data_IF_640163228552
#
_entry.id   IF_640163228552
#
_cell.length_a   1.000
_cell.length_b   1.000
_cell.length_c   1.000
_cell.angle_alpha   90.00
_cell.angle_beta   90.00
_cell.angle_gamma   90.00
#
_symmetry.space_group_name_H-M   'P 1'
#
loop_
_entity.id
_entity.type
_entity.pdbx_description
1 polymer ?
#
# COMPACT_ATOMS: atom_id res chain seq x y z
N UNK A 1 32.03 -3.17 51.13
CA UNK A 1 31.43 -1.64 51.56
C UNK A 1 32.67 -1.76 49.89
N UNK A 2 32.04 -1.96 48.94
CA UNK A 2 32.45 -1.16 47.27
C UNK A 2 31.34 -1.03 46.68
N UNK A 3 31.25 0.82 46.19
CA UNK A 3 30.50 0.73 45.30
C UNK A 3 31.55 1.14 43.74
N UNK A 4 30.63 0.66 42.72
CA UNK A 4 31.34 0.92 41.86
C UNK A 4 30.19 1.17 40.45
N UNK A 5 30.24 2.85 41.00
CA UNK A 5 29.28 3.65 40.13
C UNK A 5 30.11 3.39 38.78
N UNK A 6 29.41 3.31 37.32
CA UNK A 6 30.04 3.43 35.68
C UNK A 6 28.20 3.94 35.76
N UNK A 7 28.61 5.24 34.96
CA UNK A 7 28.06 6.36 34.90
C UNK A 7 28.03 6.45 33.19
N UNK A 8 26.41 6.72 32.57
CA UNK A 8 26.05 7.62 31.75
C UNK A 8 26.92 7.40 30.07
N UNK A 9 26.36 5.90 29.70
CA UNK A 9 26.06 6.08 28.00
C UNK A 9 25.21 7.10 28.00
N UNK A 10 26.03 8.43 27.20
CA UNK A 10 24.95 9.12 26.38
C UNK A 10 23.92 8.57 25.66
N UNK A 11 22.19 8.54 26.68
CA UNK A 11 21.55 8.77 25.38
C UNK A 11 21.11 9.75 23.97
N UNK A 12 22.13 9.83 23.43
CA UNK A 12 21.82 10.77 22.56
C UNK A 12 20.21 10.66 21.67
N UNK A 13 19.79 11.76 21.86
CA UNK A 13 18.11 11.81 21.02
C UNK A 13 18.93 11.09 19.16
N UNK A 14 18.26 9.78 18.69
CA UNK A 14 18.28 9.75 17.58
C UNK A 14 17.62 10.89 16.97
N UNK A 15 17.97 11.89 16.05
CA UNK A 15 16.87 13.32 15.61
C UNK A 15 16.67 11.99 14.51
N UNK A 16 15.31 11.94 14.73
CA UNK A 16 14.48 11.22 13.17
C UNK A 16 15.00 12.24 11.94
N UNK A 17 14.73 11.83 11.18
CA UNK A 17 15.21 12.50 9.78
C UNK A 17 14.02 13.44 9.56
N UNK A 18 13.92 14.69 9.19
CA UNK A 18 12.52 15.25 8.79
C UNK A 18 11.92 14.88 7.97
N UNK A 19 10.78 14.42 8.40
CA UNK A 19 9.81 14.15 7.51
C UNK A 19 9.94 14.46 5.83
N UNK A 20 9.89 15.56 5.45
CA UNK A 20 10.06 15.21 3.77
C UNK A 20 11.69 14.67 2.96
N UNK A 21 12.26 14.24 4.26
CA UNK A 21 13.67 13.63 3.75
C UNK A 21 13.25 12.46 3.77
N UNK A 22 12.83 11.82 4.89
CA UNK A 22 12.01 10.18 5.04
C UNK A 22 11.24 10.34 3.86
N UNK A 23 10.35 11.06 3.58
CA UNK A 23 9.11 10.65 2.22
C UNK A 23 10.16 10.77 0.85
N UNK A 24 11.20 11.29 0.90
CA UNK A 24 11.98 11.53 -0.28
C UNK A 24 12.96 10.00 -0.38
N UNK A 25 13.86 9.47 0.26
CA UNK A 25 14.24 8.66 0.65
C UNK A 25 13.32 7.44 0.43
N UNK A 26 12.00 7.32 0.57
CA UNK A 26 10.78 6.41 0.64
C UNK A 26 10.65 6.32 -0.70
N UNK A 27 10.23 7.09 -1.63
CA UNK A 27 10.25 7.61 -2.78
C UNK A 27 11.36 6.89 -3.98
N UNK A 28 12.66 7.70 -3.24
CA UNK A 28 13.52 7.21 -3.93
C UNK A 28 13.46 5.40 -3.90
N UNK A 29 13.52 5.02 -3.00
CA UNK A 29 13.21 3.34 -2.68
C UNK A 29 12.37 2.83 -2.87
N UNK A 30 11.16 3.13 -3.58
CA UNK A 30 10.17 2.95 -3.92
C UNK A 30 10.55 2.67 -5.57
N UNK A 31 10.99 3.51 -6.01
CA UNK A 31 11.64 3.77 -8.04
C UNK A 31 12.55 2.70 -8.32
N UNK A 32 13.69 2.37 -7.29
CA UNK A 32 14.37 1.48 -7.21
C UNK A 32 14.06 0.29 -7.34
N UNK A 33 12.80 0.06 -6.46
CA UNK A 33 12.55 -1.24 -5.93
C UNK A 33 11.20 -1.53 -6.82
N UNK A 34 10.54 -0.88 -7.53
CA UNK A 34 9.65 -0.77 -8.75
C UNK A 34 10.03 -2.20 -9.32
N UNK A 35 8.71 -3.18 -9.03
CA UNK A 35 8.22 -4.05 -10.16
C UNK A 35 8.76 -3.65 -11.76
N UNK A 36 9.22 -4.87 -12.79
CA UNK A 36 9.23 -4.69 -13.78
C UNK A 36 8.98 -6.05 -14.81
N UNK A 37 9.28 -6.74 -13.57
CA UNK A 37 8.61 -8.21 -14.21
C UNK A 37 7.73 -8.77 -12.99
N UNK A 38 6.55 -9.26 -14.04
CA UNK A 38 5.54 -10.64 -13.16
C UNK A 38 6.51 -11.76 -13.08
N UNK A 39 6.13 -12.78 -12.11
CA UNK A 39 6.22 -14.42 -12.22
C UNK A 39 5.35 -14.91 -11.62
N UNK A 40 5.06 -16.00 -12.47
CA UNK A 40 3.87 -17.29 -12.12
C UNK A 40 4.97 -18.32 -11.98
N UNK A 41 4.77 -18.74 -11.10
CA UNK A 41 5.59 -20.10 -10.51
C UNK A 41 3.99 -21.08 -10.38
N UNK A 42 4.08 -21.97 -11.04
CA UNK A 42 3.43 -23.59 -10.03
C UNK A 42 4.06 -24.51 -10.04
N UNK A 43 3.66 -24.96 -8.63
CA UNK A 43 3.94 -25.39 -7.42
C UNK A 43 4.26 -27.38 -8.14
N UNK A 44 4.81 -27.82 -8.50
CA UNK A 44 4.89 -29.19 -9.09
C UNK A 44 4.14 -30.35 -7.97
N UNK A 45 4.07 -29.51 -6.58
CA UNK A 45 3.36 -31.00 -5.75
C UNK A 45 2.09 -30.80 -5.61
N UNK A 46 1.39 -28.86 -5.60
CA UNK A 46 0.48 -28.67 -5.32
C UNK A 46 -0.56 -28.25 -5.84
N UNK A 47 0.41 -28.46 -7.32
CA UNK A 47 -0.47 -27.91 -8.65
C UNK A 47 -0.97 -26.46 -8.44
N UNK A 48 -0.58 -25.45 -7.39
CA UNK A 48 -1.28 -24.33 -7.41
C UNK A 48 -0.11 -23.13 -7.08
N UNK A 49 -0.73 -22.12 -8.40
CA UNK A 49 -0.01 -21.12 -8.76
C UNK A 49 -0.10 -20.11 -7.56
N UNK A 50 1.07 -19.49 -7.92
CA UNK A 50 1.16 -18.07 -6.86
C UNK A 50 2.19 -16.80 -7.77
N UNK A 51 1.25 -15.44 -7.84
CA UNK A 51 1.84 -14.51 -8.26
C UNK A 51 3.03 -13.71 -7.59
N UNK A 52 4.82 -13.33 -8.05
CA UNK A 52 5.29 -12.57 -7.46
C UNK A 52 5.68 -11.60 -8.60
N UNK A 53 6.35 -10.35 -7.84
CA UNK A 53 6.81 -8.94 -8.58
C UNK A 53 8.01 -9.25 -8.51
N UNK A 54 8.92 -8.66 -9.45
CA UNK A 54 10.58 -8.79 -9.84
C UNK A 54 11.17 -7.42 -9.69
N UNK A 55 11.56 -7.01 -9.09
CA UNK A 55 12.46 -5.51 -9.46
C UNK A 55 13.87 -5.60 -10.92
N UNK A 56 14.19 -4.57 -11.23
CA UNK A 56 15.06 -4.20 -12.04
C UNK A 56 16.35 -5.22 -11.73
N UNK A 57 16.83 -5.61 -10.29
CA UNK A 57 17.73 -6.29 -9.93
C UNK A 57 17.12 -7.68 -9.71
N UNK A 58 16.14 -8.36 -10.15
CA UNK A 58 15.72 -9.62 -10.42
C UNK A 58 15.32 -10.10 -8.64
N UNK A 59 15.03 -8.94 -8.18
CA UNK A 59 14.93 -9.59 -6.76
C UNK A 59 13.56 -9.15 -6.28
N UNK A 60 12.57 -10.39 -5.69
CA UNK A 60 11.20 -10.31 -4.83
C UNK A 60 10.72 -8.74 -4.53
N UNK A 61 10.28 -8.03 -4.94
CA UNK A 61 9.81 -6.47 -4.64
C UNK A 61 9.17 -6.55 -3.24
N UNK A 62 9.90 -5.42 -2.76
CA UNK A 62 9.54 -5.38 -1.49
C UNK A 62 8.47 -4.45 -1.00
N UNK A 63 8.12 -4.03 -2.01
CA UNK A 63 6.58 -3.42 -2.20
C UNK A 63 5.80 -4.33 -2.28
N UNK A 64 5.82 -4.92 -2.69
CA UNK A 64 4.87 -6.43 -3.06
C UNK A 64 5.75 -7.95 -2.47
N UNK A 65 5.70 -8.12 -1.48
CA UNK A 65 6.21 -9.26 -1.12
C UNK A 65 5.94 -10.46 -0.91
N UNK A 66 4.34 -10.20 -0.66
CA UNK A 66 3.73 -11.24 -0.28
C UNK A 66 3.17 -11.99 -1.68
N UNK A 67 3.73 -13.08 -1.98
CA UNK A 67 2.87 -13.99 -3.25
C UNK A 67 1.44 -13.83 -3.15
N UNK A 68 0.92 -13.71 -4.33
CA UNK A 68 -0.41 -13.77 -4.36
C UNK A 68 -0.77 -15.02 -5.11
N UNK A 69 -1.74 -15.66 -4.41
CA UNK A 69 -2.25 -17.31 -4.72
C UNK A 69 -3.32 -17.05 -6.03
N UNK A 70 -3.00 -17.36 -6.92
CA UNK A 70 -4.12 -17.22 -8.14
C UNK A 70 -4.98 -18.74 -7.59
N UNK A 71 -6.16 -18.93 -7.73
CA UNK A 71 -6.95 -19.89 -7.12
C UNK A 71 -7.24 -20.54 -8.37
N UNK A 72 -7.41 -22.33 -7.73
CA UNK A 72 -7.69 -22.89 -8.85
C UNK A 72 -6.27 -23.69 -8.86
N UNK A 73 -6.30 -24.91 -9.44
CA UNK A 73 -5.70 -26.32 -9.12
C UNK A 73 -5.35 -26.59 -10.79
N UNK A 74 -4.04 -25.73 -11.03
CA UNK A 74 -3.26 -25.96 -12.56
C UNK A 74 -2.51 -27.39 -12.76
N UNK A 75 -2.65 -28.13 -13.41
CA UNK A 75 -2.16 -29.56 -13.67
C UNK A 75 -0.70 -29.19 -14.48
N UNK A 76 0.40 -29.03 -12.90
CA UNK A 76 1.55 -29.12 -13.26
C UNK A 76 2.46 -28.08 -14.49
N UNK A 77 1.53 -27.46 -15.16
CA UNK A 77 2.03 -26.21 -16.23
C UNK A 77 1.13 -24.80 -15.93
N UNK A 78 1.73 -23.98 -16.56
CA UNK A 78 0.95 -22.73 -16.50
C UNK A 78 0.11 -23.05 -17.81
N UNK A 79 -1.22 -22.88 -17.79
CA UNK A 79 -2.37 -22.56 -18.52
C UNK A 79 -2.40 -21.24 -18.75
N UNK A 80 -3.20 -21.06 -19.89
CA UNK A 80 -4.12 -19.68 -20.62
C UNK A 80 -4.82 -19.15 -19.18
N UNK A 81 -5.48 -19.67 -18.56
CA UNK A 81 -6.26 -19.66 -17.28
C UNK A 81 -5.43 -19.17 -15.78
N UNK A 82 -4.43 -19.68 -15.68
CA UNK A 82 -3.65 -18.98 -14.83
C UNK A 82 -3.09 -17.69 -15.17
N UNK A 83 -2.67 -17.42 -16.26
CA UNK A 83 -2.05 -16.38 -16.35
C UNK A 83 -3.18 -15.29 -16.78
N UNK A 84 -3.98 -15.21 -17.42
CA UNK A 84 -4.92 -14.53 -17.12
C UNK A 84 -5.69 -13.87 -15.77
N UNK A 85 -5.83 -14.57 -14.94
CA UNK A 85 -5.78 -14.44 -13.46
C UNK A 85 -5.05 -13.81 -13.00
N UNK A 86 -3.31 -14.23 -13.52
CA UNK A 86 -2.08 -13.18 -13.08
C UNK A 86 -2.41 -11.92 -13.65
N UNK A 87 -3.04 -11.88 -14.64
CA UNK A 87 -3.16 -10.39 -15.57
C UNK A 87 -3.91 -9.56 -14.75
N UNK A 88 -5.24 -10.14 -14.76
CA UNK A 88 -6.31 -9.34 -14.03
C UNK A 88 -5.79 -8.66 -12.62
N UNK A 89 -4.93 -9.68 -11.57
CA UNK A 89 -4.18 -9.17 -10.24
C UNK A 89 -3.47 -8.26 -10.61
N UNK A 90 -2.40 -8.20 -11.62
CA UNK A 90 -1.49 -7.34 -12.01
C UNK A 90 -1.94 -5.71 -12.10
N UNK A 91 -3.58 -5.88 -13.19
CA UNK A 91 -4.14 -4.46 -13.78
C UNK A 91 -4.69 -3.93 -12.07
N UNK A 92 -5.57 -4.69 -11.28
CA UNK A 92 -5.80 -4.57 -10.19
C UNK A 92 -4.80 -4.06 -8.85
N UNK A 93 -3.72 -4.08 -9.17
CA UNK A 93 -1.96 -3.52 -8.30
C UNK A 93 -1.77 -2.50 -9.17
N UNK A 94 -2.30 -1.48 -10.26
CA UNK A 94 -2.02 -0.66 -10.97
C UNK A 94 -0.83 -1.60 -12.08
N UNK A 95 -0.51 -2.41 -12.48
CA UNK A 95 0.32 -2.97 -13.32
C UNK A 95 -0.32 -3.03 -15.02
N UNK A 96 0.54 -2.70 -15.79
CA UNK A 96 -0.22 -3.51 -17.25
C UNK A 96 1.49 -3.78 -17.61
N UNK A 97 0.98 -4.98 -18.87
CA UNK A 97 2.17 -5.72 -19.68
C UNK A 97 3.23 -3.92 -20.54
N UNK A 98 4.57 -4.38 -20.52
CA UNK A 98 4.97 -3.78 -21.09
C UNK A 98 4.86 -3.92 -22.94
N UNK A 99 5.35 -3.22 -23.68
CA UNK A 99 4.62 -2.62 -24.90
C UNK A 99 5.10 -4.11 -25.60
N UNK A 100 4.54 -5.37 -26.68
CA UNK A 100 5.03 -6.30 -26.81
C UNK A 100 5.02 -6.95 -26.10
N UNK A 101 5.52 -7.17 -24.52
CA UNK A 101 5.30 -8.37 -23.80
C UNK A 101 4.52 -9.36 -23.68
N UNK A 102 4.88 -10.69 -23.50
CA UNK A 102 3.77 -11.52 -23.52
C UNK A 102 4.57 -12.59 -22.17
N UNK A 103 3.97 -13.63 -22.10
CA UNK A 103 4.09 -14.65 -20.87
C UNK A 103 4.93 -15.49 -21.88
N UNK A 104 6.72 -15.56 -21.09
CA UNK A 104 7.42 -16.72 -21.59
C UNK A 104 7.97 -17.65 -20.63
N UNK A 105 8.18 -18.79 -20.56
CA UNK A 105 9.40 -19.56 -19.96
C UNK A 105 10.07 -18.67 -19.14
N UNK A 106 10.44 -18.64 -17.60
CA UNK A 106 11.55 -18.10 -17.13
C UNK A 106 13.21 -18.21 -17.39
N UNK A 107 13.97 -17.77 -17.11
CA UNK A 107 15.11 -17.89 -17.82
C UNK A 107 15.73 -19.41 -16.22
N UNK A 108 16.14 -20.51 -17.53
CA UNK A 108 16.46 -21.49 -16.91
C UNK A 108 15.39 -22.58 -16.43
N UNK A 109 14.13 -22.09 -16.92
CA UNK A 109 13.39 -23.34 -17.47
C UNK A 109 13.74 -24.16 -17.99
N UNK A 110 13.34 -25.99 -17.38
CA UNK A 110 14.03 -26.85 -18.27
C UNK A 110 13.53 -27.90 -18.93
N UNK A 111 11.94 -27.21 -19.32
CA UNK A 111 10.74 -27.28 -20.59
C UNK A 111 9.85 -26.27 -20.51
N UNK A 112 10.77 -25.41 -22.17
CA UNK A 112 10.10 -24.11 -22.56
C UNK A 112 8.64 -24.71 -22.93
N UNK A 113 8.43 -25.73 -23.54
CA UNK A 113 6.90 -26.22 -23.39
C UNK A 113 5.73 -26.54 -22.13
N UNK A 114 6.29 -26.99 -21.17
CA UNK A 114 5.27 -26.91 -20.09
C UNK A 114 6.06 -25.88 -18.84
N UNK A 115 6.92 -24.70 -18.60
CA UNK A 115 7.61 -24.18 -18.00
C UNK A 115 6.60 -24.46 -16.49
N UNK A 116 7.52 -24.44 -15.85
CA UNK A 116 6.91 -24.11 -13.99
C UNK A 116 6.46 -22.85 -13.54
N UNK A 117 7.46 -22.02 -14.37
CA UNK A 117 7.67 -20.54 -13.96
C UNK A 117 7.79 -20.13 -15.36
N UNK A 118 6.41 -18.85 -15.74
CA UNK A 118 7.28 -17.94 -16.78
C UNK A 118 6.92 -16.29 -16.18
N UNK A 119 7.41 -16.09 -16.55
CA UNK A 119 7.23 -14.36 -16.50
C UNK A 119 7.19 -13.62 -17.60
N UNK A 120 6.87 -12.32 -17.89
CA UNK A 120 6.09 -10.97 -17.82
C UNK A 120 7.18 -9.75 -17.88
N UNK A 121 7.64 -8.98 -18.73
CA UNK A 121 8.19 -7.60 -18.68
C UNK A 121 6.53 -6.82 -18.20
N UNK A 122 6.41 -6.18 -16.82
CA UNK A 122 5.59 -4.92 -16.65
C UNK A 122 5.78 -3.54 -16.74
N UNK A 123 4.87 -2.53 -16.41
CA UNK A 123 5.40 -1.41 -16.26
C UNK A 123 4.00 -0.96 -15.35
N UNK A 124 4.37 0.09 -14.40
CA UNK A 124 3.33 0.76 -13.69
C UNK A 124 2.32 1.91 -14.68
N UNK A 125 1.10 1.76 -14.02
CA UNK A 125 0.05 2.27 -14.69
C UNK A 125 0.55 3.68 -14.24
N UNK A 126 -0.79 4.85 -15.30
CA UNK A 126 -0.54 5.97 -14.36
C UNK A 126 -1.44 6.05 -13.43
N UNK A 127 -2.23 5.36 -12.66
CA UNK A 127 -2.83 5.32 -11.38
C UNK A 127 -2.04 4.87 -10.66
N UNK A 128 -1.10 4.10 -10.75
CA UNK A 128 0.04 3.58 -10.28
C UNK A 128 0.95 4.93 -9.53
N UNK A 129 1.12 5.48 -10.77
CA UNK A 129 2.29 6.05 -10.45
C UNK A 129 1.84 7.66 -9.78
N UNK A 130 0.39 7.96 -10.04
CA UNK A 130 -0.88 9.15 -9.37
C UNK A 130 -0.61 8.49 -7.82
N UNK A 131 -0.99 7.04 -7.27
CA UNK A 131 -0.98 6.72 -5.98
C UNK A 131 0.47 7.00 -5.27
N UNK A 132 1.65 6.90 -5.96
CA UNK A 132 2.90 6.96 -5.58
C UNK A 132 3.13 8.32 -5.41
N UNK A 133 2.79 9.35 -6.19
CA UNK A 133 2.60 10.80 -6.01
C UNK A 133 2.12 11.13 -4.88
N UNK A 134 0.64 10.73 -4.16
CA UNK A 134 0.24 11.27 -3.15
C UNK A 134 0.60 10.46 -1.66
N UNK A 135 1.27 9.29 -1.98
CA UNK A 135 1.74 8.67 -0.97
C UNK A 135 3.37 9.34 -0.41
N UNK A 136 4.26 10.07 -1.26
CA UNK A 136 5.38 10.50 -0.90
C UNK A 136 5.08 12.12 -1.16
N UNK A 137 4.17 12.85 -1.38
CA UNK A 137 3.92 13.79 -1.65
C UNK A 137 3.25 15.08 -0.65
N UNK A 138 2.94 16.32 -0.72
CA UNK A 138 2.12 17.06 0.43
C UNK A 138 0.33 15.87 0.61
N UNK A 139 -0.16 15.66 1.75
CA UNK A 139 -0.95 15.32 2.30
C UNK A 139 -2.15 16.64 1.69
N UNK A 140 -3.73 16.14 1.45
CA UNK A 140 -4.44 17.05 1.23
C UNK A 140 -4.78 17.91 2.22
N UNK A 141 -5.47 19.07 1.71
CA UNK A 141 -5.74 20.39 2.91
C UNK A 141 -7.35 19.91 3.26
N UNK A 142 -7.43 20.38 4.27
CA UNK A 142 -9.00 20.06 5.02
C UNK A 142 -9.40 21.11 4.68
N UNK A 143 -10.76 21.16 4.09
CA UNK A 143 -12.10 22.16 3.50
C UNK A 143 -12.49 22.89 5.20
N UNK A 144 -12.14 24.29 5.31
CA UNK A 144 -13.08 24.81 6.51
C UNK A 144 -14.33 24.24 7.47
N UNK A 145 -14.71 23.85 8.27
CA UNK A 145 -15.64 23.06 9.15
C UNK A 145 -16.04 24.34 9.99
N UNK A 146 -17.05 25.27 9.78
CA UNK A 146 -17.20 25.55 11.03
C UNK A 146 -17.80 24.76 12.23
N UNK A 147 -16.82 25.59 13.37
CA UNK A 147 -17.21 25.08 14.57
C UNK A 147 -15.97 23.78 14.68
N UNK A 148 -15.51 23.49 13.90
CA UNK A 148 -14.68 22.07 14.32
C UNK A 148 -13.37 22.69 13.98
N UNK A 149 -12.85 22.59 14.87
CA UNK A 149 -10.82 22.33 14.58
C UNK A 149 -10.39 21.24 14.28
N UNK A 150 -9.09 21.49 13.70
CA UNK A 150 -8.71 20.09 13.44
C UNK A 150 -7.14 20.37 13.75
N UNK A 151 -6.48 19.44 14.28
CA UNK A 151 -4.97 19.88 14.49
C UNK A 151 -4.45 18.02 14.08
N UNK A 152 -3.33 18.21 13.24
CA UNK A 152 -2.94 17.32 12.75
C UNK A 152 -2.39 16.37 13.80
N UNK A 153 -2.36 15.26 13.95
CA UNK A 153 -1.40 14.38 14.41
C UNK A 153 -0.39 13.33 14.48
N UNK A 154 -0.64 13.27 12.98
CA UNK A 154 0.53 12.06 11.83
C UNK A 154 0.25 12.69 10.19
N UNK A 155 0.79 12.50 9.58
CA UNK A 155 0.62 12.62 7.95
C UNK A 155 -0.54 12.07 7.57
N UNK A 156 -1.64 12.56 7.25
CA UNK A 156 -2.61 12.08 6.90
C UNK A 156 -3.82 11.66 7.78
N UNK A 157 -3.52 12.14 8.88
CA UNK A 157 -4.62 12.35 10.00
C UNK A 157 -4.64 13.31 11.20
N UNK A 158 -5.81 13.63 11.32
CA UNK A 158 -6.40 14.65 12.45
C UNK A 158 -7.68 14.67 12.68
N UNK A 159 -6.81 14.70 14.20
CA UNK A 159 -7.87 14.96 14.96
C UNK A 159 -9.14 16.65 14.85
N UNK A 160 -10.32 15.89 15.10
CA UNK A 160 -11.53 17.14 14.77
C UNK A 160 -12.32 17.50 15.78
N UNK A 161 -12.04 18.18 16.46
CA UNK A 161 -12.79 18.87 17.85
C UNK A 161 -14.20 19.35 17.38
N UNK A 162 -15.50 18.65 17.54
CA UNK A 162 -16.77 19.71 16.89
C UNK A 162 -17.42 20.64 18.27
N UNK A 163 -17.78 21.35 17.62
CA UNK A 163 -18.52 22.52 18.53
C UNK A 163 -19.01 21.53 20.63
N UNK A 164 -19.20 20.46 20.39
CA UNK A 164 -20.11 19.88 21.39
C UNK A 164 -18.81 18.99 22.40
N UNK A 165 -17.38 19.54 21.75
CA UNK A 165 -16.65 19.58 22.61
C UNK A 165 -15.82 17.22 22.47
N UNK A 166 -17.01 16.42 21.63
CA UNK A 166 -16.61 15.39 21.03
C UNK A 166 -15.61 15.78 20.01
N UNK A 167 -14.32 15.05 20.20
CA UNK A 167 -13.46 14.24 19.24
C UNK A 167 -13.51 13.46 18.31
N UNK A 168 -12.87 13.66 16.93
CA UNK A 168 -13.28 12.21 16.50
C UNK A 168 -11.45 12.27 15.24
N UNK A 169 -11.42 11.19 15.00
CA UNK A 169 -9.73 10.82 14.12
C UNK A 169 -10.47 10.59 13.18
N UNK A 170 -9.90 11.83 11.54
CA UNK A 170 -10.18 11.52 10.37
C UNK A 170 -8.79 11.33 9.90
N UNK A 171 -8.91 9.88 9.25
CA UNK A 171 -7.86 9.35 8.44
C UNK A 171 -8.08 9.80 7.15
N UNK A 172 -6.71 9.60 6.42
CA UNK A 172 -6.68 9.83 4.62
C UNK A 172 -5.79 8.91 4.64
N UNK A 173 -6.02 8.02 3.57
CA UNK A 173 -5.24 6.76 2.76
C UNK A 173 -5.15 6.67 1.26
N UNK A 174 -4.23 7.29 0.45
CA UNK A 174 -4.18 7.19 -0.90
C UNK A 174 -4.31 5.78 -1.14
N UNK A 175 -5.37 5.54 -1.78
CA UNK A 175 -5.47 4.08 -3.58
C UNK A 175 -5.23 4.32 -4.38
N UNK A 176 -5.60 3.50 -5.48
CA UNK A 176 -5.07 2.89 -6.61
C UNK A 176 -6.74 3.91 -7.88
N UNK A 177 -7.83 3.58 -6.92
CA UNK A 177 -8.83 3.88 -7.43
C UNK A 177 -9.16 5.31 -6.95
N UNK A 178 -8.45 6.02 -6.05
CA UNK A 178 -8.63 6.96 -5.85
C UNK A 178 -8.46 7.66 -3.85
N UNK A 179 -8.83 8.34 -3.23
CA UNK A 179 -7.63 8.56 -1.56
C UNK A 179 -9.30 8.07 -0.86
N UNK A 180 -8.95 7.35 0.42
CA UNK A 180 -9.49 7.23 1.42
C UNK A 180 -9.82 7.77 3.07
N UNK A 181 -11.21 8.15 3.51
CA UNK A 181 -11.23 8.82 4.20
C UNK A 181 -12.18 8.17 4.71
N UNK A 182 -11.52 7.96 6.55
CA UNK A 182 -12.34 7.46 7.49
C UNK A 182 -12.58 7.99 8.39
N UNK A 183 -13.63 7.75 9.13
CA UNK A 183 -13.79 8.89 10.65
C UNK A 183 -13.77 7.57 11.68
N UNK A 184 -12.84 8.08 12.64
CA UNK A 184 -13.06 7.14 14.11
C UNK A 184 -13.78 8.01 14.98
N UNK A 185 -14.39 7.28 16.52
CA UNK A 185 -15.04 8.03 17.38
C UNK A 185 -14.86 6.86 18.60
N UNK A 186 -15.34 7.22 19.35
CA UNK A 186 -15.44 6.46 20.95
C UNK A 186 -14.22 6.63 21.33
N UNK A 187 -14.21 6.26 22.55
CA UNK A 187 -12.95 5.89 23.47
C UNK A 187 -11.47 5.69 23.10
N UNK A 188 -10.31 6.25 22.77
CA UNK A 188 -9.12 6.13 22.17
C UNK A 188 -9.13 5.88 20.45
N UNK A 189 -10.70 6.51 19.79
CA UNK A 189 -10.78 6.30 18.46
C UNK A 189 -11.07 4.86 17.77
N UNK A 190 -11.70 4.09 18.89
CA UNK A 190 -11.45 2.56 18.44
C UNK A 190 -12.78 2.55 17.44
N UNK A 191 -14.19 3.37 17.49
CA UNK A 191 -15.51 2.84 16.79
C UNK A 191 -15.31 3.61 15.44
N UNK A 192 -15.12 2.73 14.62
CA UNK A 192 -16.09 3.13 13.22
C UNK A 192 -17.25 3.81 12.61
N UNK A 193 -16.79 5.23 13.16
CA UNK A 193 -18.61 5.29 12.93
C UNK A 193 -18.68 6.23 11.47
N UNK A 194 -17.27 6.25 10.41
CA UNK A 194 -17.77 6.50 9.39
C UNK A 194 -16.91 5.61 8.39
N UNK A 195 -17.18 4.00 7.37
CA UNK A 195 -16.53 3.22 6.41
C UNK A 195 -15.54 4.52 5.32
N UNK A 196 -14.44 4.19 5.06
CA UNK A 196 -13.51 4.55 3.93
C UNK A 196 -14.52 4.55 2.74
N UNK A 197 -14.37 6.28 2.53
CA UNK A 197 -15.40 6.41 1.34
C UNK A 197 -14.01 7.40 0.50
N UNK A 198 -14.02 7.72 -0.93
CA UNK A 198 -13.31 8.46 -2.00
C UNK A 198 -13.94 9.52 -2.19
N UNK A 199 -14.84 10.39 -0.90
CA UNK A 199 -15.29 11.69 -1.13
C UNK A 199 -15.13 12.00 0.35
N UNK A 200 -14.03 13.54 0.48
CA UNK A 200 -14.33 14.01 1.77
C UNK A 200 -15.11 14.53 2.49
N UNK A 201 -15.83 15.14 1.12
CA UNK A 201 -17.77 15.58 2.03
C UNK A 201 -18.39 14.74 2.36
N UNK A 202 -18.11 13.56 2.21
CA UNK A 202 -19.50 12.46 2.93
C UNK A 202 -18.44 11.95 4.34
N UNK A 203 -16.94 12.21 4.15
CA UNK A 203 -16.09 12.05 5.58
C UNK A 203 -17.21 13.34 6.66
N UNK A 204 -16.60 14.33 6.25
CA UNK A 204 -16.90 15.64 7.09
C UNK A 204 -18.23 15.62 7.40
N UNK A 205 -19.46 15.42 6.72
CA UNK A 205 -20.20 15.28 6.88
C UNK A 205 -21.01 15.04 8.33
N UNK A 206 -19.84 13.50 8.98
CA UNK A 206 -20.61 13.59 10.11
C UNK A 206 -19.66 14.38 11.59
N UNK A 207 -18.66 15.40 10.82
CA UNK A 207 -18.27 16.34 11.48
C UNK A 207 -19.44 17.46 11.95
N UNK A 208 -19.85 17.82 10.53
CA UNK A 208 -20.58 18.76 9.94
C UNK A 208 -22.02 18.67 11.29
N UNK A 209 -22.22 17.41 11.19
CA UNK A 209 -23.30 16.57 11.78
C UNK A 209 -23.06 15.34 13.31
N UNK A 210 -22.76 16.03 13.67
CA UNK A 210 -21.96 15.08 15.21
C UNK A 210 -23.10 14.30 15.59
N UNK A 211 -24.88 14.16 15.14
CA UNK A 211 -25.71 14.10 16.10
C UNK A 211 -25.54 12.25 14.97
N UNK A 212 -25.56 12.46 13.61
CA UNK A 212 -25.09 11.63 13.07
C UNK A 212 -24.24 10.07 12.82
N UNK A 213 -23.00 10.58 14.05
CA UNK A 213 -22.23 9.70 14.73
C UNK A 213 -22.63 8.68 15.52
N UNK A 214 -23.17 7.64 14.83
CA UNK A 214 -23.40 6.70 15.12
C UNK A 214 -22.44 5.35 15.00
N UNK A 215 -21.82 4.27 16.07
CA UNK A 215 -21.26 3.07 15.07
C UNK A 215 -21.84 2.11 14.56
#
# INVERSE_FOLDING_TARGET
MTTTNHGSGHNQPSQSLPEDRRLELSRTSEERHRPVTARVYVSPITSRAALRWVNAEGHDSPTLWEPVRLDGTHAHALRDEALNLAGAVLAKRGFNYARGAYWQPASGEPDAARPATSEVAVVPTRAYLDLQDRRFGPVPELPEVPGVTFKTTQRGQWWATVPDGRTFLLTWTPHLDGDRWTVWGGDQHSDLIRPATTSIDKALFVLRHPSHARP
#
